data_IF_197844879749
#
_entry.id   IF_197844879749
#
_cell.length_a   1.000
_cell.length_b   1.000
_cell.length_c   1.000
_cell.angle_alpha   90.00
_cell.angle_beta   90.00
_cell.angle_gamma   90.00
#
_symmetry.space_group_name_H-M   'P 1'
#
loop_
_entity.id
_entity.type
_entity.pdbx_description
1 polymer ?
#
# COMPACT_ATOMS: atom_id res chain seq x y z
N UNK A 1 18.86 7.92 25.15
CA UNK A 1 17.56 8.22 24.52
C UNK A 1 16.58 8.25 25.78
N UNK A 2 15.82 8.87 25.97
CA UNK A 2 14.86 9.14 26.97
C UNK A 2 13.75 7.83 26.70
N UNK A 3 13.30 7.51 28.29
CA UNK A 3 11.43 6.75 28.41
C UNK A 3 10.78 6.62 27.17
N UNK A 4 10.57 7.82 26.94
CA UNK A 4 9.06 8.65 26.59
C UNK A 4 10.01 8.41 24.36
N UNK A 5 11.27 9.22 24.55
CA UNK A 5 11.85 8.94 23.02
C UNK A 5 11.66 7.38 22.22
N UNK A 6 12.06 6.61 23.17
CA UNK A 6 11.91 5.27 22.87
C UNK A 6 10.26 5.07 22.72
N UNK A 7 9.36 5.45 23.33
CA UNK A 7 7.64 5.24 23.10
C UNK A 7 7.28 5.97 21.60
N UNK A 8 7.92 7.30 21.87
CA UNK A 8 6.93 7.86 20.45
C UNK A 8 7.67 6.97 19.06
N UNK A 9 9.06 6.55 19.14
CA UNK A 9 9.82 6.06 18.05
C UNK A 9 8.93 4.66 17.88
N UNK A 10 8.65 3.65 18.56
CA UNK A 10 7.21 2.66 18.72
C UNK A 10 6.22 2.97 17.99
N UNK A 11 5.29 3.97 18.52
CA UNK A 11 4.54 4.72 18.33
C UNK A 11 4.33 4.68 16.89
N UNK A 12 5.51 5.80 16.13
CA UNK A 12 5.13 6.20 15.17
C UNK A 12 5.73 4.84 14.06
N UNK A 13 6.32 3.91 14.29
CA UNK A 13 6.82 3.01 13.45
C UNK A 13 5.69 2.16 13.82
N UNK A 14 5.47 1.37 14.18
CA UNK A 14 3.95 0.88 14.77
C UNK A 14 3.05 1.25 14.06
N UNK A 15 2.29 2.39 14.31
CA UNK A 15 1.30 2.65 13.58
C UNK A 15 1.76 3.07 12.18
N UNK A 16 2.92 3.67 11.73
CA UNK A 16 3.15 3.83 10.15
C UNK A 16 2.93 2.72 9.27
N UNK A 17 3.15 1.26 10.14
CA UNK A 17 3.38 0.02 9.56
C UNK A 17 2.14 -0.10 9.36
N UNK A 18 0.70 -0.13 10.60
CA UNK A 18 -0.64 -0.35 10.66
C UNK A 18 -1.00 0.58 9.25
N UNK A 19 -1.15 1.40 9.45
CA UNK A 19 -1.89 2.59 8.30
C UNK A 19 -1.06 2.34 7.27
N UNK A 20 0.40 1.86 6.44
CA UNK A 20 0.48 2.00 5.34
C UNK A 20 -0.43 0.16 5.06
N UNK A 21 -0.43 -0.48 5.72
CA UNK A 21 -1.27 -2.05 5.27
C UNK A 21 -2.91 -1.60 5.04
N UNK A 22 -3.34 -0.61 5.89
CA UNK A 22 -4.68 -0.83 5.78
C UNK A 22 -4.88 0.34 4.31
N UNK A 23 -3.89 1.29 4.04
CA UNK A 23 -3.74 2.68 3.01
C UNK A 23 -3.61 1.70 1.59
N UNK A 24 -2.67 1.13 2.05
CA UNK A 24 -2.16 0.18 0.42
C UNK A 24 -3.45 -0.50 0.06
N UNK A 25 -3.72 -1.53 1.19
CA UNK A 25 -4.76 -2.46 0.39
C UNK A 25 -6.19 -1.12 -0.03
N UNK A 26 -6.30 -0.17 0.34
CA UNK A 26 -7.15 1.18 -0.44
C UNK A 26 -6.83 1.78 -1.87
N UNK A 27 -5.82 1.85 -1.92
CA UNK A 27 -5.06 2.45 -3.22
C UNK A 27 -5.48 0.98 -4.46
N UNK A 28 -4.78 -0.02 -3.46
CA UNK A 28 -4.90 -1.36 -4.52
C UNK A 28 -6.52 -1.49 -5.30
N UNK A 29 -7.47 -1.59 -4.43
CA UNK A 29 -8.93 -1.79 -5.19
C UNK A 29 -9.13 -0.78 -5.82
N UNK A 30 -8.98 0.79 -4.91
CA UNK A 30 -9.40 1.78 -6.14
C UNK A 30 -8.43 1.39 -7.46
N UNK A 31 -7.35 0.93 -7.39
CA UNK A 31 -6.90 0.79 -8.87
C UNK A 31 -7.59 -0.41 -9.96
N UNK A 32 -8.34 -1.11 -9.17
CA UNK A 32 -9.32 -2.10 -9.72
C UNK A 32 -10.11 -1.13 -10.08
N UNK A 33 -11.52 -0.48 -9.38
CA UNK A 33 -12.14 0.33 -9.38
C UNK A 33 -11.63 1.12 -10.83
N UNK A 34 -10.47 1.82 -11.17
CA UNK A 34 -11.00 2.87 -12.26
C UNK A 34 -10.50 1.80 -13.15
N UNK A 35 -9.65 1.04 -13.23
CA UNK A 35 -9.37 0.09 -14.21
C UNK A 35 -10.93 -0.55 -15.34
N UNK A 36 -11.76 -1.12 -14.34
CA UNK A 36 -12.71 -1.11 -14.00
C UNK A 36 -13.44 -0.41 -15.12
N UNK A 37 -14.25 1.24 -14.66
CA UNK A 37 -14.62 2.31 -14.95
C UNK A 37 -14.15 2.35 -16.13
N UNK A 38 -12.56 2.49 -16.54
CA UNK A 38 -12.08 2.82 -17.47
C UNK A 38 -12.73 1.99 -18.80
N UNK A 39 -12.77 0.75 -18.10
CA UNK A 39 -12.50 -0.58 -19.29
C UNK A 39 -14.44 -0.90 -19.64
N UNK A 40 -15.10 0.46 -19.45
CA UNK A 40 -16.50 0.06 -19.04
C UNK A 40 -17.57 -0.78 -18.52
N UNK A 41 -16.76 -1.41 -17.60
CA UNK A 41 -17.01 -2.20 -16.27
C UNK A 41 -17.89 -1.02 -15.36
N UNK A 42 -18.67 -1.73 -14.30
CA UNK A 42 -19.09 -1.47 -13.18
C UNK A 42 -18.99 -2.20 -11.75
N UNK A 43 -18.41 -1.15 -10.46
CA UNK A 43 -17.84 -2.05 -9.29
C UNK A 43 -19.40 -1.85 -8.78
N UNK A 44 -19.49 -3.17 -8.10
CA UNK A 44 -20.66 -3.47 -7.12
C UNK A 44 -20.78 -3.04 -5.40
N UNK A 45 -19.15 -3.35 -5.12
CA UNK A 45 -19.42 -3.18 -3.78
C UNK A 45 -17.62 -3.28 -3.56
N UNK A 46 -16.87 -2.43 -3.09
CA UNK A 46 -15.67 -2.37 -2.04
C UNK A 46 -15.62 -3.15 -0.78
N UNK A 47 -15.06 -3.80 -0.51
CA UNK A 47 -14.63 -4.18 1.26
C UNK A 47 -13.55 -4.17 1.36
N UNK A 48 -13.45 -2.74 2.77
CA UNK A 48 -11.73 -2.67 3.06
C UNK A 48 -12.44 -2.58 4.34
N UNK A 49 -11.70 -3.43 4.79
CA UNK A 49 -12.12 -3.97 6.32
C UNK A 49 -10.42 -4.10 7.46
N UNK A 50 -10.32 -3.69 8.60
CA UNK A 50 -8.86 -4.11 8.95
C UNK A 50 -8.60 -5.95 9.49
N UNK A 51 -9.65 -6.47 9.71
CA UNK A 51 -9.76 -7.75 10.17
C UNK A 51 -10.22 -8.89 8.82
N UNK A 52 -10.22 -8.13 7.59
CA UNK A 52 -10.19 -9.25 6.53
C UNK A 52 -9.68 -8.99 5.07
N UNK A 53 -9.37 -9.64 4.16
CA UNK A 53 -8.80 -9.01 3.08
C UNK A 53 -9.42 -8.45 2.12
N UNK A 54 -8.95 -7.21 1.43
CA UNK A 54 -9.97 -6.11 0.79
C UNK A 54 -10.03 -6.58 -0.40
N UNK A 55 -11.20 -6.56 -0.71
CA UNK A 55 -12.00 -7.30 -2.13
C UNK A 55 -12.63 -6.09 -3.28
N UNK A 56 -12.90 -5.87 -4.32
CA UNK A 56 -13.34 -5.46 -5.07
C UNK A 56 -14.82 -6.66 -6.48
N UNK A 57 -15.61 -6.37 -5.82
CA UNK A 57 -16.80 -7.03 -6.52
C UNK A 57 -17.29 -6.60 -7.79
N UNK A 58 -17.81 -6.82 -8.84
CA UNK A 58 -17.73 -6.50 -10.26
C UNK A 58 -19.03 -6.83 -10.39
N UNK A 59 -20.01 -6.05 -10.85
CA UNK A 59 -21.10 -6.20 -11.79
C UNK A 59 -21.13 -6.88 -13.18
N UNK A 60 -20.21 -6.14 -13.42
CA UNK A 60 -19.65 -5.95 -14.71
C UNK A 60 -18.31 -5.73 -14.90
N UNK A 61 -17.56 -6.86 -15.82
CA UNK A 61 -16.13 -7.00 -16.02
C UNK A 61 -15.74 -7.00 -17.38
N UNK A 62 -15.32 -6.40 -18.33
CA UNK A 62 -15.68 -6.52 -19.77
C UNK A 62 -13.90 -7.15 -20.15
N UNK A 63 -13.25 -6.81 -19.93
CA UNK A 63 -11.71 -6.76 -19.81
C UNK A 63 -10.85 -7.44 -18.22
N UNK A 64 -11.09 -7.96 -17.95
CA UNK A 64 -10.78 -8.84 -16.39
C UNK A 64 -9.09 -8.74 -16.45
N UNK A 65 -8.61 -9.34 -17.31
CA UNK A 65 -6.81 -9.19 -17.07
C UNK A 65 -6.56 -7.86 -17.18
N UNK A 66 -7.30 -6.65 -17.84
CA UNK A 66 -7.00 -5.13 -17.79
C UNK A 66 -7.10 -4.62 -16.34
N UNK A 67 -8.56 -4.92 -15.83
CA UNK A 67 -8.84 -4.69 -14.36
C UNK A 67 -8.23 -5.46 -13.24
N UNK A 68 -7.77 -6.42 -13.10
CA UNK A 68 -7.03 -7.18 -12.10
C UNK A 68 -5.64 -6.33 -12.12
N UNK A 69 -4.82 -6.17 -12.88
CA UNK A 69 -3.63 -5.48 -13.18
C UNK A 69 -3.86 -4.08 -12.62
N UNK A 70 -5.16 -3.20 -12.81
CA UNK A 70 -5.12 -2.37 -11.97
C UNK A 70 -4.91 -2.23 -10.96
N UNK A 71 -5.31 -3.09 -9.75
CA UNK A 71 -4.51 -2.99 -8.53
C UNK A 71 -3.19 -2.55 -8.13
N UNK A 72 -2.24 -3.55 -8.60
CA UNK A 72 -1.03 -3.33 -8.56
C UNK A 72 -0.54 -2.25 -9.61
N UNK A 73 -0.96 -1.88 -10.48
CA UNK A 73 -0.31 -0.80 -11.09
C UNK A 73 -0.60 0.58 -10.40
N UNK A 74 -1.83 0.98 -9.90
CA UNK A 74 -2.60 2.11 -9.03
C UNK A 74 -1.84 2.01 -7.95
N UNK A 75 -1.67 1.21 -7.09
CA UNK A 75 -1.08 0.53 -6.03
C UNK A 75 -0.07 0.92 -5.84
N UNK A 76 1.17 1.10 -7.40
CA UNK A 76 2.56 1.31 -6.63
C UNK A 76 2.93 3.08 -7.54
N UNK A 77 1.41 2.89 -8.10
CA UNK A 77 2.17 4.67 -8.93
C UNK A 77 1.06 5.83 -8.13
N UNK A 78 -0.07 5.89 -7.69
CA UNK A 78 -0.74 6.74 -6.53
C UNK A 78 0.50 7.31 -5.45
N UNK A 79 0.98 6.19 -4.80
CA UNK A 79 1.74 6.16 -3.59
C UNK A 79 3.50 6.70 -4.41
N UNK A 80 3.62 6.57 -5.33
CA UNK A 80 5.05 7.03 -5.57
C UNK A 80 4.99 8.45 -6.23
N UNK A 81 3.63 8.89 -6.66
CA UNK A 81 3.03 10.47 -7.07
C UNK A 81 3.00 11.29 -5.67
N UNK A 82 2.32 10.50 -5.16
CA UNK A 82 2.05 11.03 -3.19
C UNK A 82 3.65 11.90 -3.21
N UNK A 83 4.18 10.57 -3.07
CA UNK A 83 5.48 11.22 -2.42
C UNK A 83 6.58 12.14 -3.00
N UNK A 84 6.48 11.84 -4.50
CA UNK A 84 6.88 12.90 -5.28
C UNK A 84 6.61 14.15 -4.69
N UNK A 85 5.10 14.27 -5.01
CA UNK A 85 4.31 15.57 -4.55
C UNK A 85 4.97 16.25 -2.92
N UNK A 86 5.16 15.37 -1.84
CA UNK A 86 5.22 15.84 -0.92
C UNK A 86 6.33 16.04 -0.54
N UNK A 87 7.19 15.61 -1.22
CA UNK A 87 8.62 15.67 -1.27
C UNK A 87 8.92 17.18 -1.93
N UNK A 88 8.55 17.29 -2.92
CA UNK A 88 8.30 19.09 -3.14
C UNK A 88 7.77 20.11 -2.51
N UNK A 89 6.52 19.95 -1.85
CA UNK A 89 5.93 21.17 -1.51
C UNK A 89 6.05 20.78 0.50
N UNK A 90 6.33 19.66 0.93
CA UNK A 90 6.10 19.68 2.38
C UNK A 90 7.24 18.14 2.94
N UNK A 91 9.03 19.16 2.53
CA UNK A 91 9.99 18.00 2.21
C UNK A 91 10.05 17.12 4.10
N UNK A 92 9.49 17.85 5.28
CA UNK A 92 9.83 17.32 6.57
C UNK A 92 9.03 15.92 6.90
N UNK A 93 8.06 15.62 5.82
CA UNK A 93 7.16 14.71 5.33
C UNK A 93 7.20 13.45 4.86
N UNK A 94 8.17 14.13 3.98
CA UNK A 94 8.70 13.17 2.61
C UNK A 94 8.95 12.02 3.30
N UNK A 95 9.81 11.85 4.49
CA UNK A 95 9.88 10.62 4.67
C UNK A 95 8.66 9.37 4.87
N UNK A 96 7.82 9.93 5.47
CA UNK A 96 6.66 8.94 5.67
C UNK A 96 5.86 8.47 4.24
N UNK A 97 5.80 9.14 3.31
CA UNK A 97 5.05 9.29 2.05
C UNK A 97 6.11 8.07 1.45
N UNK A 98 7.67 8.43 1.38
CA UNK A 98 8.62 7.34 0.89
C UNK A 98 8.85 6.06 1.18
N UNK A 99 8.64 5.78 3.06
CA UNK A 99 8.09 4.94 3.57
C UNK A 99 7.16 4.06 2.55
N UNK A 100 5.71 4.51 2.60
CA UNK A 100 4.73 4.37 2.72
C UNK A 100 4.75 4.08 0.97
N UNK A 101 4.87 4.99 -0.03
CA UNK A 101 5.31 3.83 -1.39
C UNK A 101 6.30 3.22 -1.55
N UNK A 102 7.64 3.21 -1.11
CA UNK A 102 8.74 1.60 -0.97
C UNK A 102 7.40 0.79 -0.42
N UNK A 103 6.23 1.00 0.63
CA UNK A 103 5.65 -0.67 1.08
C UNK A 103 4.88 -0.74 0.38
N UNK A 104 4.08 -0.29 -0.36
CA UNK A 104 2.99 -0.61 -1.60
C UNK A 104 4.14 -0.61 -3.03
N UNK A 105 4.89 -0.55 -3.31
CA UNK A 105 6.02 -1.30 -3.88
C UNK A 105 6.29 -2.52 -3.88
N UNK A 106 6.67 -2.88 -2.88
CA UNK A 106 7.02 -3.75 -1.60
C UNK A 106 5.99 -5.42 -1.94
N UNK A 107 4.57 -4.55 -1.13
CA UNK A 107 4.02 -5.23 -0.92
C UNK A 107 2.93 -6.00 -2.07
N UNK A 108 2.61 -4.62 -2.98
CA UNK A 108 2.23 -4.91 -4.04
C UNK A 108 2.96 -6.15 -5.22
N UNK A 109 4.59 -6.15 -5.04
CA UNK A 109 5.43 -6.54 -5.80
C UNK A 109 5.55 -8.24 -5.07
N UNK A 110 5.46 -8.36 -3.82
CA UNK A 110 5.55 -9.91 -3.43
C UNK A 110 4.38 -10.00 -3.50
N UNK A 111 3.41 -9.16 -3.10
CA UNK A 111 1.77 -10.38 -3.52
C UNK A 111 1.52 -10.49 -4.83
N UNK A 112 1.87 -10.21 -5.64
CA UNK A 112 1.81 -10.74 -7.50
C UNK A 112 2.48 -11.60 -7.66
N UNK A 113 3.67 -11.27 -7.42
CA UNK A 113 4.66 -12.11 -7.76
C UNK A 113 4.21 -13.62 -7.02
N UNK A 114 4.53 -13.60 -6.31
CA UNK A 114 3.92 -14.76 -5.50
C UNK A 114 2.98 -15.74 -5.70
N UNK A 115 2.02 -14.52 -5.61
CA UNK A 115 0.87 -15.44 -6.36
C UNK A 115 0.59 -15.80 -7.23
N UNK A 116 1.40 -15.44 -8.63
CA UNK A 116 1.92 -15.76 -9.84
C UNK A 116 1.95 -17.50 -9.83
N UNK A 117 2.41 -17.94 -8.29
CA UNK A 117 2.43 -19.59 -8.62
C UNK A 117 1.42 -20.29 -7.58
N UNK A 118 1.04 -19.47 -6.95
CA UNK A 118 -0.15 -20.01 -5.33
C UNK A 118 -1.59 -20.44 -6.59
N UNK A 119 -2.06 -18.74 -7.30
CA UNK A 119 -2.91 -19.04 -7.90
C UNK A 119 -4.59 -18.44 -7.08
N UNK A 120 -4.37 -17.84 -5.92
CA UNK A 120 -5.37 -17.92 -5.07
C UNK A 120 -5.98 -16.59 -5.14
N UNK A 121 -5.35 -15.46 -5.98
CA UNK A 121 -5.78 -14.24 -5.75
C UNK A 121 -5.29 -13.70 -7.06
N UNK A 122 -4.97 -12.48 -7.36
CA UNK A 122 -4.71 -11.54 -8.42
C UNK A 122 -3.89 -12.29 -9.34
N UNK A 123 -2.78 -12.70 -8.83
CA UNK A 123 -1.79 -13.16 -9.74
C UNK A 123 -2.19 -14.21 -10.16
N UNK A 124 -3.51 -15.37 -10.13
CA UNK A 124 -3.83 -16.28 -10.35
C UNK A 124 -4.98 -15.69 -11.28
N UNK A 125 -5.76 -14.59 -11.15
CA UNK A 125 -6.51 -13.70 -12.04
C UNK A 125 -6.22 -13.45 -13.06
N UNK A 126 -4.67 -13.20 -13.26
CA UNK A 126 -4.19 -12.82 -14.50
C UNK A 126 -3.32 -13.86 -15.58
N UNK A 127 -3.17 -14.96 -14.71
CA UNK A 127 -2.80 -16.19 -15.28
C UNK A 127 -4.34 -16.97 -15.81
N UNK A 128 -5.09 -17.13 -14.86
CA UNK A 128 -6.50 -17.25 -15.83
C UNK A 128 -7.14 -16.67 -17.02
N UNK A 129 -6.54 -15.40 -17.07
CA UNK A 129 -6.96 -14.31 -18.21
C UNK A 129 -6.01 -13.93 -19.10
N UNK A 130 -5.06 -14.79 -19.37
CA UNK A 130 -3.85 -15.02 -20.14
C UNK A 130 -2.79 -14.41 -20.15
N UNK A 131 -2.43 -13.56 -18.80
CA UNK A 131 -1.23 -13.80 -18.36
C UNK A 131 -0.25 -14.23 -18.40
N UNK A 132 0.77 -14.11 -19.16
CA UNK A 132 1.87 -15.49 -18.91
C UNK A 132 2.95 -15.01 -17.69
N UNK A 133 2.82 -16.63 -16.90
CA UNK A 133 3.29 -16.27 -15.51
C UNK A 133 4.68 -15.53 -15.39
N UNK A 134 5.81 -15.41 -16.33
CA UNK A 134 6.70 -14.74 -15.92
C UNK A 134 6.56 -13.00 -16.02
N UNK A 135 5.33 -12.27 -16.12
CA UNK A 135 4.85 -10.88 -16.79
C UNK A 135 4.53 -10.56 -14.58
N UNK A 136 3.39 -11.27 -13.81
CA UNK A 136 3.45 -10.91 -12.85
C UNK A 136 4.99 -11.21 -12.02
N UNK A 137 5.33 -12.08 -11.98
CA UNK A 137 6.76 -12.70 -11.31
C UNK A 137 8.39 -11.30 -11.45
N UNK A 138 7.99 -10.87 -12.95
CA UNK A 138 9.07 -9.88 -13.79
C UNK A 138 8.37 -8.54 -12.52
N UNK A 139 7.13 -8.44 -13.19
CA UNK A 139 6.81 -6.97 -12.29
C UNK A 139 7.17 -7.20 -10.45
N UNK A 140 6.70 -8.44 -10.04
CA UNK A 140 6.92 -8.25 -8.96
C UNK A 140 8.29 -8.37 -8.17
N UNK A 141 9.44 -8.74 -8.71
CA UNK A 141 10.80 -8.23 -8.40
C UNK A 141 10.91 -7.09 -8.96
N UNK A 142 10.70 -6.44 -9.84
CA UNK A 142 11.23 -4.99 -10.20
C UNK A 142 10.39 -4.28 -9.10
N UNK A 143 9.34 -3.81 -8.52
CA UNK A 143 8.75 -3.62 -7.77
C UNK A 143 9.02 -3.80 -6.20
N UNK A 144 9.20 -4.88 -5.77
CA UNK A 144 9.89 -5.49 -4.50
C UNK A 144 11.26 -4.46 -4.41
N UNK A 145 11.89 -4.41 -5.70
CA UNK A 145 13.36 -4.05 -5.16
C UNK A 145 13.53 -2.80 -5.84
N UNK A 146 12.50 -1.71 -6.01
CA UNK A 146 12.42 -0.37 -6.14
C UNK A 146 12.08 -0.23 -4.49
N UNK A 147 10.71 -0.88 -4.52
CA UNK A 147 10.10 -0.53 -2.72
C UNK A 147 11.67 -0.46 -1.80
N UNK A 148 12.56 -1.77 -2.02
CA UNK A 148 13.41 -1.51 -0.95
C UNK A 148 14.38 -0.29 -0.97
N UNK A 149 14.87 -0.58 -2.47
CA UNK A 149 15.66 0.84 -2.65
C UNK A 149 14.55 2.37 -2.01
N UNK A 150 14.09 2.58 -2.40
CA UNK A 150 13.22 3.84 -1.67
C UNK A 150 13.42 3.48 -0.28
N UNK A 151 13.30 2.12 0.63
CA UNK A 151 13.53 2.04 1.77
C UNK A 151 15.27 2.65 2.08
N UNK A 152 16.48 2.34 1.71
CA UNK A 152 17.76 2.90 1.48
C UNK A 152 17.75 4.11 2.17
N UNK A 153 18.36 4.13 3.62
CA UNK A 153 18.79 5.27 4.64
C UNK A 153 17.29 5.92 5.13
N UNK A 154 15.80 5.24 5.17
CA UNK A 154 15.34 6.09 5.83
C UNK A 154 15.64 5.57 7.46
N UNK A 155 16.12 4.43 7.63
CA UNK A 155 16.19 4.05 9.19
C UNK A 155 16.62 4.98 9.87
N UNK A 156 17.65 6.41 9.82
CA UNK A 156 17.91 7.48 10.11
C UNK A 156 16.55 8.50 10.67
N UNK A 157 15.44 8.60 9.66
CA UNK A 157 14.29 9.28 9.56
C UNK A 157 13.71 8.58 11.03
N UNK A 158 13.52 7.50 11.43
CA UNK A 158 13.03 6.73 12.35
C UNK A 158 13.86 6.09 13.84
N UNK A 159 15.12 7.07 14.07
CA UNK A 159 15.85 6.98 15.19
C UNK A 159 16.68 5.88 15.16
N UNK A 160 16.59 4.91 14.24
CA UNK A 160 17.47 3.82 14.08
C UNK A 160 18.32 3.68 13.64
N UNK A 161 19.70 2.97 14.25
CA UNK A 161 21.34 3.45 13.71
C UNK A 161 21.97 3.48 14.23
N UNK A 162 23.19 3.18 14.21
CA UNK A 162 24.09 4.68 14.70
C UNK A 162 24.14 6.64 14.72
N UNK A 163 23.38 6.79 13.30
CA UNK A 163 23.29 8.22 13.51
C UNK A 163 21.73 8.30 13.28
N UNK A 164 20.92 7.85 14.01
CA UNK A 164 19.49 7.99 13.99
C UNK A 164 18.82 9.37 14.94
N UNK A 165 18.24 10.15 13.66
CA UNK A 165 17.84 11.47 14.51
C UNK A 165 16.75 11.28 15.26
N UNK A 166 16.48 12.50 16.47
CA UNK A 166 15.31 12.19 17.22
C UNK A 166 14.17 12.52 16.49
N UNK A 167 13.04 11.17 17.03
CA UNK A 167 11.94 10.94 16.77
C UNK A 167 10.85 12.48 16.82
N UNK A 168 10.36 13.16 15.34
CA UNK A 168 9.24 13.93 15.41
C UNK A 168 8.10 13.38 16.61
N UNK A 169 7.83 13.56 17.95
CA UNK A 169 6.71 13.67 18.53
C UNK A 169 5.31 14.01 17.52
N UNK A 170 5.33 15.20 17.07
CA UNK A 170 4.01 15.42 16.26
C UNK A 170 3.76 14.99 14.80
N UNK A 171 4.92 13.92 14.17
CA UNK A 171 4.98 12.87 13.07
C UNK A 171 4.14 11.51 14.12
N UNK A 172 4.57 11.25 15.08
CA UNK A 172 4.40 9.95 15.88
C UNK A 172 2.87 9.83 15.97
N UNK A 173 2.26 11.20 16.90
CA UNK A 173 0.88 11.40 17.17
C UNK A 173 -0.04 11.86 15.67
N UNK A 174 0.78 12.08 14.60
CA UNK A 174 -0.29 12.54 13.39
C UNK A 174 -0.21 11.40 12.80
N UNK A 175 0.96 10.56 12.40
CA UNK A 175 0.22 9.03 12.34
C UNK A 175 -0.30 8.15 13.06
N UNK A 176 -0.30 8.11 14.05
CA UNK A 176 -1.28 7.14 15.13
C UNK A 176 -2.98 7.77 15.49
N UNK A 177 -2.84 8.91 15.17
CA UNK A 177 -4.36 9.59 14.94
C UNK A 177 -4.81 9.25 13.40
N UNK A 178 -4.33 9.42 11.72
CA UNK A 178 -4.57 8.93 10.90
C UNK A 178 -5.11 7.83 10.92
N UNK A 179 -4.46 6.70 11.85
CA UNK A 179 -4.51 5.20 11.61
C UNK A 179 -5.73 5.31 12.49
N UNK A 180 -6.24 5.79 13.90
CA UNK A 180 -7.49 5.74 14.48
C UNK A 180 -8.29 6.14 13.57
N UNK A 181 -8.51 6.90 12.80
CA UNK A 181 -9.52 7.45 11.78
C UNK A 181 -9.76 7.01 10.44
N UNK A 182 -8.64 6.00 10.13
CA UNK A 182 -8.59 5.32 8.86
C UNK A 182 -9.23 4.00 9.40
N UNK A 183 -9.12 2.80 10.59
CA UNK A 183 -9.65 2.65 10.85
C UNK A 183 -10.95 2.32 11.62
N UNK A 184 -11.36 3.60 12.18
CA UNK A 184 -12.69 3.83 12.30
C UNK A 184 -13.37 4.49 11.24
N UNK A 185 -12.78 4.21 10.06
CA UNK A 185 -14.29 5.01 8.91
C UNK A 185 -14.08 3.27 8.30
N UNK A 186 -12.83 2.60 8.33
CA UNK A 186 -13.33 0.89 7.55
C UNK A 186 -14.31 0.40 8.41
N UNK A 187 -14.24 0.26 10.02
CA UNK A 187 -14.94 0.03 10.58
C UNK A 187 -16.66 -0.05 10.63
N UNK A 188 -16.74 1.36 10.09
CA UNK A 188 -18.03 1.96 10.07
C UNK A 188 -18.65 1.94 8.78
N UNK A 189 -17.96 2.08 7.68
CA UNK A 189 -18.34 1.98 6.43
C UNK A 189 -18.42 0.26 5.69
N UNK A 190 -17.45 -0.32 6.26
CA UNK A 190 -17.32 -1.47 5.73
C UNK A 190 -17.48 -2.46 6.55
N UNK A 191 -18.78 -2.94 7.29
CA UNK A 191 -18.66 -3.95 8.33
C UNK A 191 -18.74 -4.83 7.64
N UNK A 192 -18.26 -5.82 8.65
CA UNK A 192 -18.17 -7.34 8.04
C UNK A 192 -19.08 -8.54 8.22
N UNK A 193 -20.46 -7.92 7.73
CA UNK A 193 -21.61 -8.31 7.00
C UNK A 193 -21.86 -8.36 5.95
#
# INVERSE_FOLDING_TARGET
>A
MSATDRAYRLLLILALVCLSWLTMQAVHELGHCLHAWVSGGSVWRVVLNPLVFSVTYYRRNPHPLFVVWGGAVWGCLLPLGAFALVRAVRPSLAYLFRFFAGFCLLVNGVYLGGDAFLKVADGGDLLRHGSPQWVPVAFGVVASVAGLWLWHGLARSFGLGRDGRPVDRRAALGVATALAIVVAAELLLFPAK
#
